data_IF_773778346376
#
_entry.id   IF_773778346376
#
_cell.length_a   1.000
_cell.length_b   1.000
_cell.length_c   1.000
_cell.angle_alpha   90.00
_cell.angle_beta   90.00
_cell.angle_gamma   90.00
#
_symmetry.space_group_name_H-M   'P 1'
#
loop_
_entity.id
_entity.type
_entity.pdbx_description
1 polymer ?
#
# COMPACT_ATOMS: atom_id res chain seq x y z
N UNK A 1 -17.08 -27.91 -8.76
CA UNK A 1 -17.34 -26.49 -9.40
C UNK A 1 -16.22 -25.65 -8.86
N UNK A 2 -15.36 -25.88 -10.38
CA UNK A 2 -14.06 -24.60 -9.98
C UNK A 2 -14.22 -23.48 -9.62
N UNK A 3 -14.46 -23.10 -8.17
CA UNK A 3 -14.02 -22.11 -8.25
C UNK A 3 -12.73 -20.87 -8.41
N UNK A 4 -12.88 -20.71 -10.17
CA UNK A 4 -11.97 -19.36 -10.71
C UNK A 4 -12.20 -18.21 -9.68
N UNK A 5 -11.51 -18.32 -8.54
CA UNK A 5 -11.49 -17.81 -7.47
C UNK A 5 -10.79 -16.48 -8.27
N UNK A 6 -10.73 -15.47 -8.58
CA UNK A 6 -10.30 -14.18 -9.22
C UNK A 6 -8.57 -14.14 -8.97
N UNK A 7 -8.28 -14.64 -10.59
CA UNK A 7 -6.30 -15.02 -11.02
C UNK A 7 -5.75 -13.82 -9.88
N UNK A 8 -6.59 -12.91 -9.75
CA UNK A 8 -5.47 -11.59 -9.31
C UNK A 8 -5.56 -10.90 -7.98
N UNK A 9 -6.28 -11.79 -7.25
CA UNK A 9 -7.27 -11.09 -6.13
C UNK A 9 -6.08 -10.32 -5.00
N UNK A 10 -4.71 -10.73 -4.70
CA UNK A 10 -3.71 -10.24 -4.38
C UNK A 10 -3.30 -9.09 -4.95
N UNK A 11 -3.49 -8.78 -6.15
CA UNK A 11 -3.21 -7.43 -7.39
C UNK A 11 -3.86 -6.80 -6.43
N UNK A 12 -5.53 -6.79 -6.40
CA UNK A 12 -7.11 -6.26 -5.68
C UNK A 12 -6.55 -5.86 -4.25
N UNK A 13 -6.05 -6.89 -3.45
CA UNK A 13 -5.89 -6.47 -2.07
C UNK A 13 -5.00 -5.42 -2.05
N UNK A 14 -3.83 -5.52 -2.89
CA UNK A 14 -2.86 -4.24 -2.32
C UNK A 14 -2.99 -2.85 -2.75
N UNK A 15 -4.27 -2.56 -3.88
CA UNK A 15 -4.49 -1.79 -4.26
C UNK A 15 -5.59 -1.32 -3.29
N UNK A 16 -6.58 -1.71 -2.79
CA UNK A 16 -7.38 -1.70 -1.72
C UNK A 16 -6.80 -0.80 -0.25
N UNK A 17 -5.31 -1.42 -0.30
CA UNK A 17 -4.61 -1.31 0.61
C UNK A 17 -4.01 0.19 0.53
N UNK A 18 -3.67 0.13 -0.75
CA UNK A 18 -2.95 1.88 -0.99
C UNK A 18 -4.19 3.10 -0.74
N UNK A 19 -5.74 2.49 -1.07
CA UNK A 19 -6.35 3.46 -1.19
C UNK A 19 -6.38 3.69 0.38
N UNK A 20 -6.40 2.27 1.65
CA UNK A 20 -6.68 3.17 2.51
C UNK A 20 -5.47 3.56 3.15
N UNK A 21 -4.06 3.45 2.88
CA UNK A 21 -3.17 3.61 3.64
C UNK A 21 -3.04 5.54 3.22
N UNK A 22 -3.61 6.14 2.57
CA UNK A 22 -4.04 7.53 1.72
C UNK A 22 -5.13 8.27 2.56
N UNK A 23 -5.83 7.32 3.92
CA UNK A 23 -6.78 7.58 4.28
C UNK A 23 -6.59 9.31 5.43
N UNK A 24 -5.50 9.25 6.12
CA UNK A 24 -5.01 10.30 6.76
C UNK A 24 -5.10 11.59 6.05
N UNK A 25 -4.61 11.69 4.44
CA UNK A 25 -5.26 12.61 3.92
C UNK A 25 -6.19 12.97 3.19
N UNK A 26 -6.89 12.18 2.82
CA UNK A 26 -8.85 11.97 2.82
C UNK A 26 -9.46 12.39 4.25
N UNK A 27 -9.11 12.30 5.24
CA UNK A 27 -9.37 13.11 6.61
C UNK A 27 -8.89 14.23 7.20
N UNK A 28 -8.19 14.86 6.30
CA UNK A 28 -7.17 15.90 6.56
C UNK A 28 -6.94 15.94 8.03
N UNK A 29 -6.34 14.78 8.14
CA UNK A 29 -5.80 14.52 9.52
C UNK A 29 -4.30 15.23 9.86
N UNK A 30 -4.44 16.94 10.04
CA UNK A 30 -3.20 18.01 9.51
C UNK A 30 -2.18 17.31 10.72
N UNK A 31 -2.88 17.07 12.13
CA UNK A 31 -2.36 16.64 13.55
C UNK A 31 -1.67 15.20 13.44
N UNK A 32 -1.51 14.23 12.54
CA UNK A 32 -0.90 13.43 12.75
C UNK A 32 0.32 12.94 12.60
N UNK A 33 0.84 12.60 13.46
CA UNK A 33 2.59 12.49 13.45
C UNK A 33 3.21 12.04 12.73
N UNK A 34 4.35 12.23 12.27
CA UNK A 34 5.23 11.63 11.00
C UNK A 34 5.53 9.87 12.04
N UNK A 35 5.68 9.78 13.00
CA UNK A 35 5.93 8.49 13.88
C UNK A 35 4.57 7.64 13.22
N UNK A 36 3.69 8.36 13.18
CA UNK A 36 2.43 7.31 12.08
C UNK A 36 2.49 7.00 11.21
N UNK A 37 2.85 8.15 10.54
CA UNK A 37 2.74 7.99 8.50
C UNK A 37 3.98 6.98 8.25
N UNK A 38 5.20 6.94 9.48
CA UNK A 38 6.41 5.77 9.02
C UNK A 38 5.78 4.34 9.90
N UNK A 39 5.25 4.40 10.28
CA UNK A 39 4.55 2.86 10.66
C UNK A 39 3.67 2.85 10.24
N UNK A 40 2.62 3.27 9.19
CA UNK A 40 1.89 2.97 8.75
C UNK A 40 2.62 2.54 7.14
N UNK A 41 3.48 3.12 6.72
CA UNK A 41 4.68 2.74 5.80
C UNK A 41 4.96 1.17 6.39
N UNK A 42 5.35 1.11 7.27
CA UNK A 42 6.05 -0.14 7.70
C UNK A 42 4.94 -1.52 7.41
N UNK A 43 4.09 -0.95 8.07
CA UNK A 43 2.54 -1.84 8.06
C UNK A 43 2.07 -2.28 6.28
N UNK A 44 2.53 -1.04 5.73
CA UNK A 44 2.19 -1.41 4.22
C UNK A 44 2.85 -2.35 3.36
N UNK A 45 4.11 -1.97 3.63
CA UNK A 45 5.65 -3.10 3.06
C UNK A 45 5.04 -4.51 3.32
N UNK A 46 5.23 -4.47 4.78
CA UNK A 46 4.44 -6.12 5.21
C UNK A 46 3.19 -6.61 4.83
N UNK A 47 2.16 -5.64 4.57
CA UNK A 47 1.28 -6.10 3.64
C UNK A 47 1.28 -6.91 1.96
N UNK A 48 2.62 -6.01 1.30
CA UNK A 48 3.05 -5.94 0.15
C UNK A 48 3.70 -7.22 -0.16
N UNK A 49 4.45 -7.82 1.41
CA UNK A 49 5.23 -9.07 1.50
C UNK A 49 4.28 -9.83 1.37
N UNK A 50 3.74 -10.31 2.10
CA UNK A 50 2.51 -11.48 2.49
C UNK A 50 1.77 -11.63 1.24
N UNK A 51 1.34 -10.69 0.11
CA UNK A 51 0.31 -10.62 -0.95
C UNK A 51 1.20 -11.27 -2.12
N UNK A 52 2.28 -10.22 -1.90
CA UNK A 52 3.42 -10.83 -3.05
C UNK A 52 3.58 -12.17 -2.81
N UNK A 53 4.48 -12.79 -1.66
CA UNK A 53 4.46 -13.92 -1.19
C UNK A 53 2.99 -15.01 -1.81
N UNK A 54 2.06 -14.71 -1.48
CA UNK A 54 0.70 -15.38 -1.78
C UNK A 54 0.55 -15.48 -3.24
N UNK A 55 0.85 -14.26 -3.89
CA UNK A 55 0.38 -14.10 -5.37
C UNK A 55 1.49 -15.10 -6.01
N UNK A 56 2.86 -15.24 -5.54
CA UNK A 56 4.34 -15.65 -5.94
C UNK A 56 3.93 -17.33 -5.68
N UNK A 57 3.48 -18.11 -5.02
CA UNK A 57 3.10 -19.12 -4.40
C UNK A 57 2.00 -19.72 -5.35
N UNK A 58 0.77 -18.84 -5.92
CA UNK A 58 -0.14 -19.54 -6.95
C UNK A 58 0.08 -19.45 -8.82
N UNK A 59 1.14 -18.14 -8.91
CA UNK A 59 1.44 -17.66 -9.90
C UNK A 59 2.81 -18.06 -10.64
N UNK A 60 3.56 -18.29 -9.73
CA UNK A 60 5.39 -18.39 -9.63
C UNK A 60 5.86 -17.61 -9.07
N UNK A 61 7.05 -17.96 -8.42
CA UNK A 61 8.16 -17.07 -8.15
C UNK A 61 8.61 -16.23 -8.42
N UNK A 62 8.86 -15.66 -9.70
CA UNK A 62 9.28 -14.19 -10.81
C UNK A 62 8.24 -13.56 -10.50
N UNK A 63 6.81 -14.08 -10.89
CA UNK A 63 5.72 -12.70 -10.86
C UNK A 63 5.28 -12.44 -9.47
N UNK A 64 5.68 -13.40 -8.63
CA UNK A 64 5.71 -12.69 -6.60
C UNK A 64 6.57 -12.02 -6.37
N UNK A 65 8.04 -12.13 -6.86
CA UNK A 65 8.98 -11.13 -6.85
C UNK A 65 8.93 -9.56 -7.70
N UNK A 66 8.53 -9.73 -8.89
CA UNK A 66 8.21 -8.34 -9.60
C UNK A 66 6.76 -7.69 -8.93
N UNK A 67 5.56 -8.42 -8.08
CA UNK A 67 4.67 -7.74 -7.73
C UNK A 67 5.23 -7.29 -6.26
N UNK A 68 6.34 -7.43 -5.57
CA UNK A 68 6.54 -7.32 -4.52
C UNK A 68 7.45 -5.75 -4.67
N UNK A 69 8.21 -5.86 -5.85
CA UNK A 69 9.38 -4.83 -6.29
C UNK A 69 8.47 -3.76 -7.06
N UNK A 70 7.49 -3.65 -7.65
CA UNK A 70 6.35 -3.29 -8.19
C UNK A 70 5.60 -2.21 -6.72
N UNK A 71 5.40 -3.62 -5.62
CA UNK A 71 4.72 -2.60 -4.53
C UNK A 71 5.09 -1.77 -4.03
N UNK A 72 6.36 -2.43 -3.26
CA UNK A 72 7.74 -1.32 -2.67
C UNK A 72 7.91 -0.28 -3.11
N UNK A 73 7.54 -0.20 -4.54
CA UNK A 73 7.91 1.25 -5.28
C UNK A 73 6.87 2.00 -5.12
N UNK A 74 5.48 1.67 -5.35
CA UNK A 74 4.42 2.96 -5.33
C UNK A 74 3.85 2.70 -3.76
N UNK A 75 4.66 2.00 -3.23
CA UNK A 75 4.15 2.17 -1.79
C UNK A 75 4.88 3.76 -1.38
N UNK A 76 6.42 3.68 -1.23
CA UNK A 76 7.25 4.95 -1.64
C UNK A 76 6.46 5.93 -1.72
N UNK A 77 5.83 6.02 -3.55
CA UNK A 77 5.20 7.26 -3.56
C UNK A 77 3.85 7.47 -3.23
N UNK A 78 3.06 6.61 -2.60
CA UNK A 78 1.55 6.83 -1.87
C UNK A 78 2.07 7.15 -0.26
N UNK A 79 2.86 6.83 -0.04
CA UNK A 79 3.50 7.19 1.37
C UNK A 79 4.05 8.98 1.12
N UNK A 80 4.97 9.59 0.38
CA UNK A 80 5.81 10.44 -0.07
C UNK A 80 4.08 11.37 -0.30
N UNK A 81 3.63 11.04 -1.49
CA UNK A 81 2.31 11.82 -1.64
C UNK A 81 1.66 12.22 -0.19
N UNK A 82 0.89 11.25 0.60
CA UNK A 82 0.45 11.44 1.61
C UNK A 82 1.12 12.49 2.21
N UNK A 83 2.28 12.48 2.60
CA UNK A 83 2.74 13.29 3.86
C UNK A 83 2.71 14.77 3.19
N UNK A 84 3.06 14.77 1.34
CA UNK A 84 3.32 16.17 1.06
C UNK A 84 2.04 16.99 1.07
N UNK A 85 0.81 16.00 0.39
CA UNK A 85 -0.38 16.82 0.66
C UNK A 85 -1.28 16.92 2.40
N UNK A 86 -0.18 16.11 3.33
CA UNK A 86 -1.06 16.30 5.15
C UNK A 86 0.21 17.92 4.83
N UNK A 87 1.22 18.13 4.78
CA UNK A 87 1.93 19.31 4.83
C UNK A 87 1.30 20.70 4.21
N UNK A 88 1.27 20.28 2.81
CA UNK A 88 0.31 21.49 2.29
C UNK A 88 -1.12 21.69 2.76
N UNK A 89 -1.82 20.88 3.35
CA UNK A 89 -2.93 21.21 4.65
C UNK A 89 -2.53 21.97 5.15
N UNK A 90 -1.67 21.76 5.97
CA UNK A 90 -1.44 22.27 7.36
C UNK A 90 -1.00 23.69 7.00
N UNK A 91 -0.18 23.91 6.10
CA UNK A 91 0.31 25.20 5.88
C UNK A 91 -0.88 26.28 5.51
N UNK A 92 -2.16 25.48 5.47
CA UNK A 92 -3.63 26.32 4.64
C UNK A 92 -4.39 27.11 6.18
N UNK A 93 -3.81 26.09 7.03
CA UNK A 93 -4.97 26.30 8.35
C UNK A 93 -4.04 27.40 9.37
#
# INVERSE_FOLDING_TARGET
MKEKLRPYRWLAYVLVWYIFQMYPAYLKMTSTSEEYLITLFLISVVVIIFCSYKFGSEKGKVLGILMFLVGVLIDVFVALFTFVMLLGMSWRN
#
